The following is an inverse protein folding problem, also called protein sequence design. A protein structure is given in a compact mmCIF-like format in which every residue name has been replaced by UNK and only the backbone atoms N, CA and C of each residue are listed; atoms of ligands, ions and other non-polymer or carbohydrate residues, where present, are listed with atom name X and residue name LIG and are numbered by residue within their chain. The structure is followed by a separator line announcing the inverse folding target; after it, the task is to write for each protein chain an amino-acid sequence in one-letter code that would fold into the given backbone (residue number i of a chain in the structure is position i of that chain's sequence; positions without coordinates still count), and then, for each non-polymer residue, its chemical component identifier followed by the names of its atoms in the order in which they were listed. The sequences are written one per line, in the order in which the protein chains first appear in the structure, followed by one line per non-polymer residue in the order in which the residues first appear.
data_IF_342064347893
#
_entry.id   IF_342064347893
#
_cell.length_a   1.000
_cell.length_b   1.000
_cell.length_c   1.000
_cell.angle_alpha   90.00
_cell.angle_beta   90.00
_cell.angle_gamma   90.00
#
_symmetry.space_group_name_H-M   'P 1'
#
loop_
_entity.id
_entity.type
_entity.pdbx_description
1 polymer ?
#
# COMPACT_ATOMS: atom_id res chain seq x y z
N UNK A 1 -15.35 -56.40 10.33
CA UNK A 1 -16.71 -56.80 11.61
C UNK A 1 -17.24 -55.37 11.92
N UNK A 2 -18.50 -54.96 11.57
CA UNK A 2 -19.63 -54.35 11.86
C UNK A 2 -20.02 -53.43 12.44
N UNK A 3 -19.81 -51.46 11.91
CA UNK A 3 -21.29 -51.14 11.73
C UNK A 3 -22.38 -50.70 13.28
N UNK A 4 -22.38 -49.59 13.39
CA UNK A 4 -23.64 -49.15 13.92
C UNK A 4 -23.86 -47.73 14.23
N UNK A 5 -24.85 -47.48 12.51
CA UNK A 5 -25.34 -46.30 12.94
C UNK A 5 -26.64 -46.55 14.00
N UNK A 6 -27.71 -46.02 14.62
CA UNK A 6 -28.51 -44.58 14.09
C UNK A 6 -28.12 -43.11 14.96
N UNK A 7 -29.23 -42.29 15.01
CA UNK A 7 -30.77 -42.27 14.83
C UNK A 7 -31.25 -40.47 14.47
N UNK A 8 -32.30 -40.50 13.52
CA UNK A 8 -32.69 -38.74 13.62
C UNK A 8 -33.41 -38.98 14.33
N UNK A 9 -33.54 -37.49 14.80
CA UNK A 9 -34.55 -36.72 15.69
C UNK A 9 -35.27 -36.20 14.88
N UNK A 10 -36.79 -36.14 14.32
CA UNK A 10 -37.84 -35.12 13.62
C UNK A 10 -38.59 -34.26 14.45
N UNK A 11 -38.37 -32.89 14.61
CA UNK A 11 -39.94 -32.41 14.89
C UNK A 11 -39.34 -30.81 14.16
N UNK A 12 -39.87 -30.34 13.41
CA UNK A 12 -41.52 -30.18 12.67
C UNK A 12 -41.91 -28.57 13.48
N UNK A 13 -42.68 -27.89 12.39
CA UNK A 13 -43.59 -27.12 12.25
C UNK A 13 -43.61 -25.74 12.96
N UNK A 14 -43.66 -24.70 12.96
CA UNK A 14 -44.56 -23.52 11.74
C UNK A 14 -44.63 -22.64 11.83
N UNK A 15 -44.16 -21.59 10.66
CA UNK A 15 -45.25 -21.53 9.72
C UNK A 15 -45.98 -19.95 10.10
N UNK A 16 -45.63 -19.38 9.34
CA UNK A 16 -46.79 -18.67 8.37
C UNK A 16 -46.30 -17.48 7.70
N UNK A 17 -46.30 -17.24 6.24
CA UNK A 17 -46.73 -16.84 4.79
C UNK A 17 -46.82 -14.64 5.16
N UNK A 18 -46.71 -14.17 3.98
CA UNK A 18 -47.22 -13.30 3.69
C UNK A 18 -46.35 -12.31 2.92
N UNK A 19 -46.60 -12.73 1.18
CA UNK A 19 -46.15 -11.84 0.29
C UNK A 19 -45.35 -10.55 -0.47
N UNK A 20 -44.87 -11.10 -1.11
CA UNK A 20 -44.58 -10.67 -2.50
C UNK A 20 -44.82 -8.66 -2.73
N UNK A 21 -44.14 -7.87 -3.50
CA UNK A 21 -44.26 -7.42 -4.73
C UNK A 21 -42.89 -6.85 -5.02
N UNK A 22 -43.16 -6.97 -6.86
CA UNK A 22 -42.01 -6.98 -7.77
C UNK A 22 -42.32 -5.66 -8.10
N UNK A 23 -41.22 -4.85 -8.18
CA UNK A 23 -41.63 -3.57 -9.49
C UNK A 23 -40.03 -3.36 -10.33
N UNK A 24 -40.12 -3.79 -11.53
CA UNK A 24 -39.13 -3.27 -11.95
C UNK A 24 -39.38 -1.91 -12.42
N UNK A 25 -38.46 -0.90 -12.85
CA UNK A 25 -38.46 0.49 -13.48
C UNK A 25 -36.97 1.21 -13.31
N UNK A 26 -36.46 1.11 -15.07
CA UNK A 26 -36.01 1.74 -15.53
C UNK A 26 -34.55 2.74 -15.42
N UNK A 27 -33.91 2.80 -16.12
CA UNK A 27 -32.62 3.86 -16.28
C UNK A 27 -33.15 4.88 -16.32
N UNK A 28 -32.85 5.86 -15.77
CA UNK A 28 -32.42 7.68 -16.10
C UNK A 28 -31.22 8.45 -16.22
N UNK A 29 -30.30 8.33 -16.77
CA UNK A 29 -29.11 9.60 -16.97
C UNK A 29 -29.74 10.87 -16.88
N UNK A 30 -28.96 11.80 -15.68
CA UNK A 30 -29.62 13.22 -15.76
C UNK A 30 -28.38 13.72 -15.70
N UNK A 31 -27.92 14.08 -16.38
CA UNK A 31 -26.67 15.46 -16.78
C UNK A 31 -27.39 16.69 -16.53
N UNK A 32 -26.67 17.80 -16.31
CA UNK A 32 -27.12 19.21 -16.29
C UNK A 32 -27.77 19.49 -14.66
N UNK A 33 -26.90 20.52 -14.18
CA UNK A 33 -27.30 21.85 -14.36
C UNK A 33 -28.09 22.59 -12.66
N UNK A 34 -27.16 23.38 -12.16
CA UNK A 34 -27.47 25.07 -11.77
C UNK A 34 -28.57 25.17 -10.80
N UNK A 35 -28.19 25.94 -10.05
CA UNK A 35 -28.86 26.58 -8.75
C UNK A 35 -28.54 27.18 -8.02
N UNK A 36 -27.96 28.20 -7.38
CA UNK A 36 -27.71 28.64 -6.17
C UNK A 36 -29.56 28.72 -5.23
N UNK A 37 -29.29 28.72 -4.04
CA UNK A 37 -29.83 29.57 -2.93
C UNK A 37 -29.79 28.71 -1.77
N UNK A 38 -28.73 29.78 -0.22
CA UNK A 38 -28.39 29.10 0.68
C UNK A 38 -29.32 28.40 1.63
N UNK A 39 -28.49 27.36 2.37
CA UNK A 39 -28.52 27.49 3.34
C UNK A 39 -27.51 26.79 4.22
N UNK A 40 -26.81 27.37 4.93
CA UNK A 40 -24.99 26.94 4.91
C UNK A 40 -24.77 26.01 6.41
N UNK A 41 -25.27 24.85 5.98
CA UNK A 41 -24.83 23.54 7.24
C UNK A 41 -23.63 24.08 6.76
N UNK A 42 -22.44 23.49 7.78
CA UNK A 42 -21.73 22.99 7.31
C UNK A 42 -21.56 21.63 6.56
N UNK A 43 -21.11 21.03 5.30
CA UNK A 43 -20.52 20.02 5.11
C UNK A 43 -20.02 19.58 6.00
N UNK A 44 -20.60 17.91 7.00
CA UNK A 44 -19.67 17.19 7.12
C UNK A 44 -18.45 17.35 6.33
N UNK A 45 -17.29 17.50 6.69
CA UNK A 45 -16.18 16.99 6.28
C UNK A 45 -15.77 15.80 6.58
N UNK A 46 -16.79 15.03 5.41
CA UNK A 46 -16.09 13.24 5.46
C UNK A 46 -14.60 13.63 4.91
N UNK A 47 -14.03 13.46 5.69
CA UNK A 47 -12.51 13.60 5.66
C UNK A 47 -12.35 11.78 5.16
N UNK A 48 -12.76 11.41 3.91
CA UNK A 48 -12.56 10.15 2.87
C UNK A 48 -11.01 10.26 2.83
N UNK A 49 -10.67 9.62 3.72
CA UNK A 49 -9.42 9.35 3.74
C UNK A 49 -8.74 8.86 2.77
N UNK A 50 -8.19 9.38 1.88
CA UNK A 50 -7.44 8.63 0.65
C UNK A 50 -7.03 7.42 0.67
N UNK A 51 -7.69 6.41 0.54
CA UNK A 51 -7.41 4.70 0.85
C UNK A 51 -5.46 5.25 -0.30
N UNK A 52 -4.48 4.79 0.83
CA UNK A 52 -3.13 4.27 -0.49
C UNK A 52 -3.53 4.05 -1.67
N UNK A 53 -2.92 4.94 -2.91
CA UNK A 53 -3.55 5.34 -4.16
C UNK A 53 -2.87 3.75 -5.16
N UNK A 54 -3.19 3.29 -5.98
CA UNK A 54 -3.15 1.91 -6.35
C UNK A 54 -2.33 2.59 -8.04
N UNK A 55 -2.17 3.68 -8.13
CA UNK A 55 -1.22 4.69 -8.87
C UNK A 55 0.09 4.57 -8.49
N UNK A 56 1.27 4.40 -9.69
CA UNK A 56 2.69 4.93 -9.23
C UNK A 56 2.90 5.90 -9.10
N UNK A 57 2.01 6.94 -9.65
CA UNK A 57 2.18 8.61 -9.26
C UNK A 57 2.16 8.47 -7.71
N UNK A 58 1.74 8.06 -6.67
CA UNK A 58 1.68 8.24 -5.55
C UNK A 58 2.88 7.46 -4.86
N UNK A 59 3.93 7.03 -5.56
CA UNK A 59 5.25 6.63 -5.10
C UNK A 59 6.70 8.15 -5.52
N UNK A 60 6.43 8.40 -6.29
CA UNK A 60 7.30 9.51 -6.53
C UNK A 60 7.11 10.70 -5.58
N UNK A 61 8.86 10.70 -5.44
CA UNK A 61 9.19 11.84 -4.63
C UNK A 61 10.65 11.30 -3.49
N UNK A 62 10.84 12.23 -2.58
CA UNK A 62 11.85 11.73 -1.55
C UNK A 62 11.31 10.84 -0.41
N UNK A 63 11.72 9.79 0.10
CA UNK A 63 11.69 9.28 1.37
C UNK A 63 12.41 9.10 2.22
N UNK A 64 12.31 9.23 3.17
CA UNK A 64 13.22 9.23 4.30
C UNK A 64 13.55 7.98 5.31
N UNK A 65 13.95 6.54 5.66
CA UNK A 65 13.69 6.13 6.54
C UNK A 65 13.55 6.45 7.63
N UNK A 66 12.55 6.13 8.56
CA UNK A 66 11.91 6.03 10.29
C UNK A 66 12.89 5.73 10.98
N UNK A 67 13.68 4.81 10.89
CA UNK A 67 14.28 4.17 12.13
C UNK A 67 15.76 4.85 11.91
N UNK A 68 16.51 4.78 13.21
CA UNK A 68 17.79 5.68 12.93
C UNK A 68 18.64 4.34 13.52
N UNK A 69 19.84 4.22 12.21
CA UNK A 69 20.46 3.31 12.80
C UNK A 69 22.31 3.84 13.27
N UNK A 70 22.53 3.68 14.82
CA UNK A 70 23.23 3.54 15.47
C UNK A 70 25.05 3.26 15.43
N UNK A 71 26.27 3.94 15.33
CA UNK A 71 27.16 3.60 14.93
C UNK A 71 28.42 4.55 15.66
N UNK A 72 28.44 3.96 16.67
CA UNK A 72 29.74 4.59 17.34
C UNK A 72 29.14 5.77 17.73
N UNK A 73 29.81 7.23 17.33
CA UNK A 73 29.73 8.70 17.53
C UNK A 73 28.47 9.39 16.64
N UNK A 74 28.01 8.50 15.76
CA UNK A 74 27.39 8.32 14.71
C UNK A 74 26.02 7.60 14.08
N UNK A 75 25.31 8.23 13.96
CA UNK A 75 23.67 8.00 13.00
C UNK A 75 23.74 8.06 12.11
N UNK A 76 22.78 7.42 11.31
CA UNK A 76 22.48 7.23 9.79
C UNK A 76 21.10 6.63 10.11
N UNK A 77 20.43 7.79 8.59
CA UNK A 77 19.04 7.25 7.76
C UNK A 77 19.30 6.70 6.18
N UNK A 78 18.38 5.96 5.66
CA UNK A 78 18.68 6.05 4.60
C UNK A 78 17.44 7.02 3.49
N UNK A 79 17.79 7.77 2.50
CA UNK A 79 16.82 8.08 1.69
C UNK A 79 16.84 7.06 0.77
N UNK A 80 15.61 7.77 0.16
CA UNK A 80 15.19 7.03 -1.31
C UNK A 80 14.07 8.24 -2.12
N UNK A 81 14.92 8.35 -3.26
CA UNK A 81 14.30 9.09 -4.30
C UNK A 81 13.85 8.61 -5.39
N UNK A 82 12.20 7.83 -5.86
CA UNK A 82 11.59 7.91 -6.71
C UNK A 82 11.07 8.70 -7.69
N UNK A 83 11.80 8.54 -8.96
CA UNK A 83 11.69 9.59 -10.33
C UNK A 83 10.50 8.48 -11.51
N UNK A 84 9.62 8.80 -11.90
CA UNK A 84 8.66 8.43 -12.66
C UNK A 84 9.34 8.45 -14.07
N UNK A 85 9.81 7.31 -14.64
CA UNK A 85 10.06 7.49 -16.22
C UNK A 85 9.28 6.82 -17.32
N UNK A 86 8.36 6.10 -17.02
CA UNK A 86 7.40 6.08 -17.89
C UNK A 86 6.23 5.30 -16.96
N UNK A 87 4.99 4.53 -18.03
CA UNK A 87 4.06 4.28 -17.34
C UNK A 87 3.71 3.62 -16.23
N UNK A 88 4.81 2.38 -16.54
CA UNK A 88 5.15 1.20 -14.84
C UNK A 88 6.39 1.57 -14.65
N UNK A 89 7.06 2.56 -15.16
CA UNK A 89 8.19 2.31 -14.99
C UNK A 89 8.82 3.08 -14.13
N UNK A 90 9.94 3.24 -12.63
CA UNK A 90 10.37 4.13 -11.88
C UNK A 90 11.96 3.93 -11.62
N UNK A 91 12.40 4.80 -11.77
CA UNK A 91 14.19 5.06 -11.25
C UNK A 91 14.27 5.05 -9.81
N UNK A 92 14.84 4.41 -9.06
CA UNK A 92 15.19 4.44 -7.84
C UNK A 92 16.43 4.86 -7.61
N UNK A 93 16.56 5.52 -6.52
CA UNK A 93 17.87 6.08 -6.22
C UNK A 93 18.02 5.86 -4.33
N UNK A 94 19.07 5.58 -4.16
CA UNK A 94 19.24 5.68 -2.55
C UNK A 94 20.37 6.25 -2.31
N UNK A 95 20.29 6.78 -1.03
CA UNK A 95 21.71 7.53 -0.53
C UNK A 95 21.03 7.35 1.24
N UNK A 96 22.04 8.38 2.16
CA UNK A 96 22.67 8.28 3.30
C UNK A 96 22.63 9.87 3.90
N UNK A 97 21.98 9.95 5.17
CA UNK A 97 22.31 11.07 5.31
C UNK A 97 23.01 10.57 7.20
N UNK A 98 23.98 11.22 7.12
CA UNK A 98 25.14 11.04 8.29
C UNK A 98 25.02 12.23 9.52
N UNK A 99 24.12 11.98 10.54
CA UNK A 99 24.43 12.73 11.62
C UNK A 99 25.63 12.57 12.44
N UNK A 100 25.92 14.03 13.30
CA UNK A 100 26.53 13.75 14.69
C UNK A 100 25.86 13.17 15.60
N UNK A 101 26.44 11.92 17.03
CA UNK A 101 25.40 11.48 17.75
C UNK A 101 24.69 10.65 17.65
N UNK A 102 23.76 9.82 17.93
CA UNK A 102 23.07 8.77 18.45
C UNK A 102 21.53 8.72 17.86
N UNK A 103 20.89 9.72 17.31
CA UNK A 103 20.04 9.98 17.51
C UNK A 103 18.90 10.55 16.17
N UNK A 104 20.04 10.87 15.41
CA UNK A 104 19.38 10.99 14.05
C UNK A 104 18.71 12.19 13.76
N UNK A 105 19.43 13.37 14.59
CA UNK A 105 18.93 14.96 14.86
C UNK A 105 20.09 15.83 15.02
N UNK A 106 18.99 16.72 14.44
CA UNK A 106 20.15 17.79 13.98
C UNK A 106 20.72 18.12 12.62
N UNK A 107 21.43 18.81 12.20
CA UNK A 107 22.10 19.23 11.21
C UNK A 107 22.84 17.62 10.46
N UNK A 108 22.91 17.18 9.67
CA UNK A 108 23.00 16.03 8.28
C UNK A 108 23.98 16.44 7.50
N UNK A 109 25.13 15.48 7.10
CA UNK A 109 25.37 15.36 5.84
C UNK A 109 25.40 14.43 5.33
N UNK A 110 24.72 14.92 3.60
CA UNK A 110 24.30 13.59 2.62
C UNK A 110 24.83 13.20 1.70
N UNK A 111 25.23 11.90 1.67
CA UNK A 111 25.38 11.15 0.36
C UNK A 111 24.21 10.73 -0.24
N UNK A 112 25.02 10.86 -1.67
CA UNK A 112 23.19 10.55 -2.91
C UNK A 112 22.56 11.84 -2.46
N UNK A 113 21.07 11.20 -3.17
CA UNK A 113 20.62 10.22 -3.70
C UNK A 113 21.78 9.80 -5.28
N UNK A 114 21.77 8.56 -5.08
CA UNK A 114 22.46 7.85 -6.14
C UNK A 114 21.81 6.79 -7.13
N UNK A 115 21.77 7.03 -8.52
CA UNK A 115 20.37 5.78 -9.20
C UNK A 115 20.79 4.49 -9.08
N UNK A 116 20.50 3.50 -8.24
CA UNK A 116 20.49 2.36 -7.69
C UNK A 116 19.97 1.06 -8.90
N UNK A 117 18.56 1.52 -9.36
CA UNK A 117 18.68 1.01 -10.32
C UNK A 117 17.09 1.41 -10.86
N UNK A 118 16.12 0.03 -11.73
CA UNK A 118 14.83 0.52 -12.30
C UNK A 118 14.21 -0.29 -11.87
N UNK A 119 12.88 0.08 -11.13
CA UNK A 119 11.29 -1.45 -10.90
C UNK A 119 10.80 -0.91 -12.17
N UNK A 120 10.58 -1.92 -12.43
CA UNK A 120 9.34 -2.27 -13.59
C UNK A 120 8.19 -2.59 -13.45
N UNK A 121 6.63 -2.16 -12.97
CA UNK A 121 5.70 -2.79 -12.16
C UNK A 121 4.72 -3.54 -13.35
N UNK A 122 4.45 -4.40 -12.68
CA UNK A 122 3.41 -5.73 -13.20
C UNK A 122 2.34 -5.26 -13.05
N UNK A 123 2.22 -5.13 -11.60
CA UNK A 123 0.63 -5.35 -11.03
C UNK A 123 1.05 -4.00 -9.71
N UNK A 124 -0.77 -4.00 -9.47
CA UNK A 124 -1.35 -2.75 -8.49
C UNK A 124 -2.28 -2.59 -7.84
N UNK A 125 -2.48 -3.24 -6.81
CA UNK A 125 -3.66 -3.84 -6.08
C UNK A 125 -3.97 -3.01 -4.70
N UNK A 126 -4.84 -2.41 -3.91
CA UNK A 126 -5.14 -1.79 -3.26
C UNK A 126 -6.46 -2.08 -2.11
N UNK A 127 -5.87 -1.70 -0.82
CA UNK A 127 -7.19 -2.06 -0.06
C UNK A 127 -7.20 -0.69 0.76
N UNK A 128 -8.35 -1.02 2.39
CA UNK A 128 -8.16 0.85 2.74
C UNK A 128 -7.35 0.55 3.65
N UNK A 129 -6.39 -0.48 3.86
CA UNK A 129 -5.45 -0.41 4.61
C UNK A 129 -3.67 -0.41 4.06
N UNK A 130 -3.50 -0.38 2.99
CA UNK A 130 -2.50 -0.64 2.02
C UNK A 130 -3.00 -0.99 0.59
N UNK A 131 -1.70 -0.38 -0.04
CA UNK A 131 -1.79 -0.74 -1.69
C UNK A 131 -0.44 -1.37 -2.00
N UNK A 132 -0.23 -2.23 -2.52
CA UNK A 132 1.23 -2.78 -3.08
C UNK A 132 1.06 -2.89 -4.57
N UNK A 133 2.60 -2.08 -5.10
CA UNK A 133 2.81 -2.86 -6.47
C UNK A 133 4.16 -4.00 -6.39
N UNK A 134 3.84 -4.68 -7.40
CA UNK A 134 4.33 -5.25 -7.69
C UNK A 134 5.64 -5.63 -8.73
N UNK A 135 6.61 -5.56 -8.89
CA UNK A 135 7.47 -5.48 -9.99
C UNK A 135 8.77 -6.20 -9.78
N UNK A 136 9.27 -6.05 -10.68
CA UNK A 136 10.94 -6.50 -10.93
C UNK A 136 12.23 -5.41 -10.79
N UNK A 137 12.84 -5.52 -9.60
CA UNK A 137 13.88 -4.65 -9.52
C UNK A 137 14.98 -4.78 -10.75
N UNK A 138 15.77 -4.37 -11.81
CA UNK A 138 16.92 -4.41 -12.16
C UNK A 138 17.80 -3.23 -11.98
N UNK A 139 19.06 -3.56 -11.14
CA UNK A 139 19.90 -3.16 -10.15
C UNK A 139 20.99 -2.13 -11.28
N UNK A 140 21.46 -1.14 -11.14
CA UNK A 140 22.64 -0.38 -12.02
C UNK A 140 23.85 -1.22 -12.61
N UNK A 141 24.68 -2.37 -11.54
CA UNK A 141 24.98 -3.31 -11.69
C UNK A 141 24.74 -4.81 -12.49
N UNK A 142 23.56 -4.87 -13.01
CA UNK A 142 22.66 -5.81 -13.70
C UNK A 142 21.99 -6.78 -12.70
N UNK A 143 21.85 -7.04 -11.82
CA UNK A 143 20.95 -7.61 -11.10
C UNK A 143 19.53 -7.70 -10.92
N UNK A 144 18.73 -8.61 -11.10
CA UNK A 144 17.65 -8.72 -10.77
C UNK A 144 16.38 -9.60 -9.56
N UNK A 145 15.63 -8.81 -9.23
CA UNK A 145 14.52 -9.42 -8.00
C UNK A 145 13.66 -8.66 -8.03
N UNK A 146 12.66 -9.56 -7.64
CA UNK A 146 11.35 -9.37 -7.18
C UNK A 146 11.14 -7.72 -6.34
N UNK A 147 10.56 -7.29 -6.29
CA UNK A 147 10.15 -6.00 -5.56
C UNK A 147 8.70 -5.70 -6.12
N UNK A 148 7.98 -5.48 -4.33
CA UNK A 148 6.70 -5.47 -3.85
C UNK A 148 6.86 -3.96 -3.36
N UNK A 149 6.14 -2.92 -3.61
CA UNK A 149 6.22 -1.47 -2.44
C UNK A 149 4.82 -1.28 -1.84
N UNK A 150 4.88 -1.20 -0.83
CA UNK A 150 3.69 -1.10 -0.08
C UNK A 150 3.55 0.17 -0.08
N UNK A 151 2.23 1.01 -0.37
CA UNK A 151 1.96 2.27 0.40
C UNK A 151 1.05 2.17 1.68
N UNK A 152 1.43 2.82 2.66
CA UNK A 152 0.18 2.48 3.73
C UNK A 152 -0.67 3.80 3.81
N UNK A 153 -1.36 4.09 4.70
CA UNK A 153 -1.75 5.47 5.24
C UNK A 153 -0.51 6.45 5.52
N UNK A 154 -1.17 7.95 5.55
CA UNK A 154 0.27 8.70 6.15
C UNK A 154 1.46 8.49 5.66
N UNK A 155 1.86 8.41 3.94
CA UNK A 155 3.31 8.31 3.50
C UNK A 155 3.95 7.67 4.05
N UNK A 156 3.82 6.28 4.71
CA UNK A 156 4.44 4.87 4.65
C UNK A 156 4.88 4.16 4.02
N UNK A 157 5.99 3.90 3.22
CA UNK A 157 6.36 3.06 2.20
C UNK A 157 7.42 2.15 2.57
N UNK A 158 6.73 0.64 2.15
CA UNK A 158 7.85 -0.47 3.06
C UNK A 158 8.15 -0.78 1.18
N UNK A 159 9.76 -1.37 1.53
CA UNK A 159 10.08 -1.86 0.08
C UNK A 159 10.20 -3.26 0.57
N UNK A 160 9.82 -4.09 0.19
CA UNK A 160 9.82 -5.80 0.07
C UNK A 160 11.02 -6.28 -1.11
N UNK A 161 11.63 -7.25 -1.06
CA UNK A 161 12.65 -7.98 -2.25
C UNK A 161 13.06 -9.19 -1.87
N UNK A 162 13.07 -9.95 -3.22
CA UNK A 162 13.98 -11.21 -2.57
C UNK A 162 13.94 -11.77 -4.21
N UNK A 163 13.80 -13.28 -4.62
CA UNK A 163 14.24 -13.45 -5.42
C UNK A 163 12.59 -13.40 -6.43
N UNK A 164 12.82 -13.47 -7.76
CA UNK A 164 11.67 -13.08 -8.43
C UNK A 164 10.80 -14.18 -8.49
N UNK A 165 9.46 -13.93 -7.87
CA UNK A 165 8.38 -15.02 -7.88
C UNK A 165 7.72 -15.71 -9.14
N UNK A 166 7.52 -16.98 -9.46
CA UNK A 166 6.52 -17.49 -10.65
C UNK A 166 5.40 -16.57 -10.89
N UNK A 167 4.69 -16.98 -9.44
CA UNK A 167 3.82 -16.65 -9.02
C UNK A 167 3.59 -15.23 -7.65
N UNK A 168 3.37 -14.23 -8.10
CA UNK A 168 3.14 -13.03 -7.46
C UNK A 168 2.08 -13.28 -5.86
N UNK A 169 2.91 -13.09 -4.96
CA UNK A 169 1.47 -12.81 -3.88
C UNK A 169 0.79 -12.07 -3.62
N UNK A 170 -0.46 -12.58 -2.78
CA UNK A 170 -1.82 -11.79 -3.04
C UNK A 170 -1.35 -10.39 -2.29
N UNK A 171 -2.03 -9.53 -2.15
CA UNK A 171 -2.10 -8.36 -1.74
C UNK A 171 -2.61 -8.80 0.30
N UNK A 172 -3.26 -10.10 0.13
CA UNK A 172 -3.51 -10.03 1.62
C UNK A 172 -2.01 -11.05 2.27
N UNK A 173 -1.34 -11.40 1.50
CA UNK A 173 -0.35 -11.89 1.89
C UNK A 173 1.06 -10.78 2.39
N UNK A 174 0.85 -9.93 0.99
CA UNK A 174 1.87 -9.06 1.58
C UNK A 174 1.22 -8.42 2.98
N UNK A 175 -0.17 -7.86 3.00
CA UNK A 175 -0.21 -7.19 4.03
C UNK A 175 0.02 -7.86 5.79
N UNK A 176 -0.10 -9.17 5.66
CA UNK A 176 0.64 -10.37 6.65
C UNK A 176 1.75 -10.00 6.85
N UNK A 177 2.66 -9.66 5.73
CA UNK A 177 4.19 -9.90 5.59
C UNK A 177 4.91 -8.32 6.34
N UNK A 178 3.94 -7.47 5.67
CA UNK A 178 4.27 -6.06 6.06
C UNK A 178 3.76 -5.66 7.94
N UNK A 179 2.87 -6.46 8.30
CA UNK A 179 2.42 -6.43 9.40
C UNK A 179 3.76 -6.76 10.64
N UNK A 180 4.36 -7.84 9.99
CA UNK A 180 5.84 -8.15 11.00
C UNK A 180 6.87 -7.07 10.56
N UNK A 181 7.17 -6.04 9.99
CA UNK A 181 8.33 -5.71 9.67
C UNK A 181 8.27 -4.34 10.38
N UNK A 182 9.42 -3.69 11.30
CA UNK A 182 9.23 -2.76 12.06
C UNK A 182 9.19 -1.46 11.63
N UNK A 183 8.49 -0.51 11.65
CA UNK A 183 8.04 0.86 11.06
C UNK A 183 9.54 1.54 10.55
N UNK A 184 10.42 1.01 11.76
CA UNK A 184 11.55 1.71 11.60
C UNK A 184 12.73 1.53 10.14
N UNK A 185 11.94 -0.09 9.28
CA UNK A 185 12.64 -0.10 8.49
C UNK A 185 11.62 0.06 6.80
N UNK A 186 10.71 1.52 7.05
CA UNK A 186 10.21 1.66 6.35
C UNK A 186 10.43 2.91 6.08
N UNK A 187 9.93 4.02 4.77
CA UNK A 187 10.19 5.41 4.60
C UNK A 187 9.06 6.01 4.76
N UNK A 188 9.17 7.06 5.76
CA UNK A 188 8.39 8.37 5.42
C UNK A 188 8.19 9.18 5.00
N UNK A 189 7.21 10.44 4.35
CA UNK A 189 7.67 11.63 3.88
C UNK A 189 7.01 12.39 4.63
#
# INVERSE_FOLDING_TARGET
MSLFSPTLHSTNRSGWSGNVLIAMAIVSLTACGGGSDGESGPPDGGSGGTGPSVSIGALEGDWLQKGCVKAGAQSYKRTLRVRITGQTIVDYFEGVLTFRGNDCAGASQAAGPTRTGTVTFARSEGSQVLTAHWGELRTVIGTRSGAIWTLQPQDLLCILGDEIPTIQPTLTAVSSSVATIPVDNCFGR
#
